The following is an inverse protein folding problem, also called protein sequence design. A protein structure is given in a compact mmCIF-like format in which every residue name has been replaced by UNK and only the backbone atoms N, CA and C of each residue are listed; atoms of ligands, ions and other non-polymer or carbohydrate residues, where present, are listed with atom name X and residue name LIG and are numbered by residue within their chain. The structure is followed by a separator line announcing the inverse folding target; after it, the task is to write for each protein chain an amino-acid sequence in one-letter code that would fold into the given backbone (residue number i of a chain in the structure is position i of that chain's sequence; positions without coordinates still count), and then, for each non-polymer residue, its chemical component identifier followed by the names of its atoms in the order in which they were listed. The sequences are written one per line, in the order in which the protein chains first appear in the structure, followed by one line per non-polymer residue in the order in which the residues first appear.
data_IF_958250367181
#
_entry.id   IF_958250367181
#
_cell.length_a   1.000
_cell.length_b   1.000
_cell.length_c   1.000
_cell.angle_alpha   90.00
_cell.angle_beta   90.00
_cell.angle_gamma   90.00
#
_symmetry.space_group_name_H-M   'P 1'
#
loop_
_entity.id
_entity.type
_entity.pdbx_description
1 polymer ?
#
# COMPACT_ATOMS: atom_id res chain seq x y z
N UNK A 1 0.44 -3.64 -18.67
CA UNK A 1 -0.63 -4.32 -17.77
C UNK A 1 -1.65 -3.58 -17.66
N UNK A 2 -2.66 -3.65 -16.68
CA UNK A 2 -4.63 -2.68 -17.05
C UNK A 2 -4.63 -2.01 -15.85
N UNK A 3 -4.78 -0.91 -15.68
CA UNK A 3 -5.19 -0.32 -15.13
C UNK A 3 -6.18 -0.41 -13.89
N UNK A 4 -7.00 -1.03 -14.29
CA UNK A 4 -8.13 -1.45 -13.84
C UNK A 4 -7.61 -1.98 -12.14
N UNK A 5 -6.96 -3.15 -13.11
CA UNK A 5 -6.22 -4.55 -12.07
C UNK A 5 -5.84 -3.50 -11.06
N UNK A 6 -4.73 -2.47 -11.14
CA UNK A 6 -4.16 -1.91 -10.31
C UNK A 6 -4.67 -0.91 -9.27
N UNK A 7 -5.93 -0.45 -9.61
CA UNK A 7 -7.26 0.09 -8.95
C UNK A 7 -7.43 -0.94 -8.11
N UNK A 8 -7.78 -2.03 -8.43
CA UNK A 8 -8.58 -2.95 -7.35
C UNK A 8 -7.65 -3.58 -6.23
N UNK A 9 -6.41 -3.83 -6.39
CA UNK A 9 -5.10 -4.45 -5.57
C UNK A 9 -5.26 -2.90 -4.60
N UNK A 10 -4.84 -1.89 -4.93
CA UNK A 10 -4.90 -0.45 -4.65
C UNK A 10 -6.16 -0.88 -3.33
N UNK A 11 -7.31 -0.42 -3.85
CA UNK A 11 -8.62 -0.64 -2.87
C UNK A 11 -8.33 -2.02 -1.89
N UNK A 12 -8.24 -2.79 -2.09
CA UNK A 12 -8.26 -4.13 -1.50
C UNK A 12 -7.16 -3.74 -0.21
N UNK A 13 -6.07 -3.35 -0.84
CA UNK A 13 -4.87 -3.26 0.11
C UNK A 13 -5.45 -1.92 1.27
N UNK A 14 -6.08 -0.91 0.84
CA UNK A 14 -6.67 0.34 1.60
C UNK A 14 -7.36 -0.29 3.15
N UNK A 15 -8.88 -0.86 2.37
CA UNK A 15 -9.56 -1.87 2.99
C UNK A 15 -8.91 -2.65 4.41
N UNK A 16 -7.73 -3.38 3.66
CA UNK A 16 -7.41 -4.46 4.79
C UNK A 16 -6.66 -3.17 5.72
N UNK A 17 -6.00 -2.80 5.13
CA UNK A 17 -5.09 -1.94 5.95
C UNK A 17 -6.06 -1.10 7.00
N UNK A 18 -7.21 -0.04 6.46
CA UNK A 18 -8.19 0.62 7.52
C UNK A 18 -8.62 -0.36 8.55
N UNK A 19 -8.59 -2.14 7.97
CA UNK A 19 -9.41 -2.72 9.24
C UNK A 19 -8.72 -3.40 9.91
N UNK A 20 -7.27 -3.82 9.74
CA UNK A 20 -6.66 -4.27 10.61
C UNK A 20 -5.36 -3.76 11.38
N UNK A 21 -5.35 -2.18 10.65
CA UNK A 21 -4.22 -1.89 11.41
C UNK A 21 -4.68 -0.43 11.76
N UNK A 22 -5.77 0.14 11.87
CA UNK A 22 -6.19 1.85 12.51
C UNK A 22 -5.19 2.53 13.16
N UNK A 23 -4.18 1.86 13.16
CA UNK A 23 -3.09 3.04 14.24
C UNK A 23 -2.67 3.85 13.31
N UNK A 24 -2.84 3.41 11.88
CA UNK A 24 -2.03 4.08 10.51
C UNK A 24 -2.96 4.49 10.28
N UNK A 25 -3.38 6.28 10.18
CA UNK A 25 -4.01 7.03 9.11
C UNK A 25 -2.98 6.90 7.68
N UNK A 26 -3.67 6.21 6.39
CA UNK A 26 -3.42 5.65 5.36
C UNK A 26 -3.47 6.66 4.50
N UNK A 27 -2.19 7.92 3.98
CA UNK A 27 -2.37 8.78 2.89
C UNK A 27 -2.54 8.20 1.37
N UNK A 28 -1.42 7.83 0.98
CA UNK A 28 -1.20 6.61 -0.42
C UNK A 28 -0.79 5.65 -0.18
N UNK A 29 -1.33 4.72 -1.12
CA UNK A 29 -1.03 3.42 -1.60
C UNK A 29 -0.50 3.65 -3.13
N UNK A 30 0.13 3.26 -3.43
CA UNK A 30 0.78 2.75 -5.15
C UNK A 30 1.35 1.23 -5.06
N UNK A 31 0.28 1.04 -6.21
CA UNK A 31 1.42 -1.06 -6.72
C UNK A 31 1.73 -0.10 -7.72
N UNK A 32 3.04 -0.83 -8.03
CA UNK A 32 3.71 -0.77 -9.41
C UNK A 32 4.40 -2.15 -9.83
N UNK A 33 3.94 -2.45 -10.91
CA UNK A 33 4.55 -4.06 -11.32
C UNK A 33 6.02 -3.74 -11.85
N UNK A 34 7.04 -4.37 -11.42
CA UNK A 34 8.37 -4.35 -11.89
C UNK A 34 8.25 -5.57 -12.93
N UNK A 35 9.66 -5.81 -13.74
CA UNK A 35 9.89 -6.53 -15.11
C UNK A 35 9.62 -7.99 -14.11
N UNK A 36 10.02 -8.91 -14.92
CA UNK A 36 9.64 -10.23 -14.33
C UNK A 36 8.51 -10.87 -13.45
N UNK A 37 7.56 -10.62 -13.33
CA UNK A 37 6.58 -10.61 -12.79
C UNK A 37 6.32 -10.14 -11.38
N UNK A 38 7.36 -9.11 -10.41
CA UNK A 38 7.01 -8.63 -9.42
C UNK A 38 6.01 -7.75 -9.56
N UNK A 39 5.62 -7.43 -8.00
CA UNK A 39 4.81 -6.50 -7.38
C UNK A 39 5.66 -5.68 -6.64
N UNK A 40 6.45 -4.30 -6.57
CA UNK A 40 6.31 -3.52 -5.37
C UNK A 40 4.77 -2.92 -4.83
N UNK A 41 4.72 -2.84 -3.60
CA UNK A 41 3.75 -1.62 -3.47
C UNK A 41 4.26 -0.64 -2.19
N UNK A 42 4.21 0.56 -2.39
CA UNK A 42 4.57 1.57 -1.42
C UNK A 42 3.43 2.29 -0.42
N UNK A 43 2.74 2.25 0.80
CA UNK A 43 2.38 3.00 1.63
C UNK A 43 3.01 4.16 1.93
N UNK A 44 2.37 4.97 1.85
CA UNK A 44 2.22 5.96 3.28
C UNK A 44 1.24 6.62 4.18
N UNK A 45 1.31 7.38 5.45
CA UNK A 45 0.66 7.37 6.51
C UNK A 45 1.57 7.93 7.73
N UNK A 46 0.63 8.09 8.52
CA UNK A 46 0.85 8.82 9.77
C UNK A 46 0.46 7.82 10.82
N UNK A 47 1.18 7.58 11.71
CA UNK A 47 1.18 7.13 12.99
C UNK A 47 0.37 7.94 13.85
N UNK A 48 -0.64 7.62 14.61
CA UNK A 48 -1.78 8.38 14.94
C UNK A 48 -0.93 9.53 16.53
N UNK A 49 -0.49 8.06 17.51
CA UNK A 49 0.21 8.38 18.07
C UNK A 49 1.12 9.24 18.65
N UNK A 50 2.01 9.13 17.05
CA UNK A 50 3.31 9.81 17.87
C UNK A 50 3.51 11.26 16.49
N UNK A 51 2.12 11.06 15.58
CA UNK A 51 1.98 11.72 14.14
C UNK A 51 3.24 11.60 13.41
N UNK A 52 4.03 10.97 13.36
CA UNK A 52 5.07 10.61 12.64
C UNK A 52 4.77 10.23 11.12
N UNK A 53 5.07 10.72 10.22
CA UNK A 53 5.33 10.05 9.01
C UNK A 53 5.81 8.61 8.49
N UNK A 54 4.73 7.68 8.09
CA UNK A 54 5.93 6.14 8.11
C UNK A 54 5.54 6.40 6.24
N UNK A 55 6.77 5.82 5.56
CA UNK A 55 6.98 5.05 4.97
C UNK A 55 7.28 3.46 4.28
N UNK A 56 6.29 2.89 4.09
CA UNK A 56 6.95 1.29 3.73
C UNK A 56 7.13 0.83 2.41
N UNK A 57 8.07 -0.14 1.68
CA UNK A 57 7.47 -0.21 0.66
C UNK A 57 7.61 -2.21 0.73
N UNK A 58 6.67 -2.68 0.09
CA UNK A 58 6.95 -4.36 0.35
C UNK A 58 7.16 -4.34 -1.14
N UNK A 59 7.78 -5.60 -1.02
CA UNK A 59 8.05 -5.80 -2.86
C UNK A 59 7.48 -7.75 -2.53
N UNK A 60 6.03 -7.81 -3.42
CA UNK A 60 5.45 -8.53 -3.56
C UNK A 60 6.77 -9.81 -4.98
N UNK A 61 6.96 -10.90 -4.09
CA UNK A 61 7.46 -11.40 -5.21
C UNK A 61 7.41 -13.16 -4.37
N UNK A 62 6.98 -14.16 -4.92
CA UNK A 62 7.28 -15.68 -5.22
C UNK A 62 8.48 -15.64 -6.59
#
# INVERSE_FOLDING_TARGET
MNNTTRLQCMSAAVIALTRWEPRIALDAIDVVWKAGGRAGATLSGTVMQTMQNVELTITLRE
#
